data_IF_850786066833
#
_entry.id   IF_850786066833
#
_cell.length_a   1.000
_cell.length_b   1.000
_cell.length_c   1.000
_cell.angle_alpha   90.00
_cell.angle_beta   90.00
_cell.angle_gamma   90.00
#
_symmetry.space_group_name_H-M   'P 1'
#
loop_
_entity.id
_entity.type
_entity.pdbx_description
1 polymer ?
#
# COMPACT_ATOMS: atom_id res chain seq x y z
N UNK A 1 64.99 10.86 -19.66
CA UNK A 1 64.15 10.80 -18.87
C UNK A 1 62.85 11.78 -19.10
N UNK A 2 61.89 11.07 -19.12
CA UNK A 2 60.64 11.70 -18.94
C UNK A 2 59.44 10.62 -18.08
N UNK A 3 59.70 10.73 -17.02
CA UNK A 3 58.90 10.56 -15.93
C UNK A 3 57.37 10.99 -15.82
N UNK A 4 57.16 12.17 -16.19
CA UNK A 4 55.87 12.52 -15.65
C UNK A 4 54.72 12.37 -16.55
N UNK A 5 54.77 11.51 -17.69
CA UNK A 5 53.57 11.56 -18.11
C UNK A 5 52.24 10.20 -17.80
N UNK A 6 53.19 9.10 -16.64
CA UNK A 6 52.69 8.22 -16.00
C UNK A 6 51.41 8.65 -14.63
N UNK A 7 51.64 9.34 -13.98
CA UNK A 7 51.07 9.92 -13.15
C UNK A 7 49.79 10.57 -13.44
N UNK A 8 49.29 11.37 -14.36
CA UNK A 8 48.22 12.45 -14.87
C UNK A 8 47.21 11.00 -15.52
N UNK A 9 47.74 10.34 -15.49
CA UNK A 9 46.49 9.40 -16.19
C UNK A 9 46.33 8.32 -15.52
N UNK A 10 46.53 7.82 -14.53
CA UNK A 10 46.32 7.10 -13.42
C UNK A 10 45.18 7.86 -12.39
N UNK A 11 45.05 9.42 -12.05
CA UNK A 11 44.70 9.95 -11.38
C UNK A 11 43.22 10.06 -12.16
N UNK A 12 43.17 10.57 -13.19
CA UNK A 12 41.68 10.48 -14.14
C UNK A 12 40.92 9.36 -13.78
N UNK A 13 41.30 8.48 -14.09
CA UNK A 13 40.70 6.83 -13.55
C UNK A 13 39.96 6.74 -12.45
N UNK A 14 40.48 6.95 -11.49
CA UNK A 14 40.49 7.20 -9.75
C UNK A 14 39.09 8.55 -9.69
N UNK A 15 39.58 9.53 -10.60
CA UNK A 15 38.20 10.90 -10.30
C UNK A 15 36.93 10.04 -11.36
N UNK A 16 36.69 9.62 -12.08
CA UNK A 16 35.63 8.55 -13.21
C UNK A 16 35.42 7.31 -12.32
N UNK A 17 35.80 6.91 -11.79
CA UNK A 17 35.28 5.84 -11.09
C UNK A 17 34.87 5.98 -9.70
N UNK A 18 34.82 7.14 -9.07
CA UNK A 18 34.28 7.56 -7.66
C UNK A 18 33.28 8.57 -8.05
N UNK A 19 32.85 8.89 -9.18
CA UNK A 19 32.08 10.15 -9.54
C UNK A 19 30.31 8.81 -10.09
N UNK A 20 31.01 7.84 -10.88
CA UNK A 20 30.24 6.84 -11.51
C UNK A 20 29.58 6.22 -10.02
N UNK A 21 30.23 5.57 -8.98
CA UNK A 21 29.85 5.41 -7.56
C UNK A 21 29.45 6.26 -7.19
N UNK A 22 29.67 7.41 -7.17
CA UNK A 22 28.40 8.31 -6.39
C UNK A 22 27.74 8.76 -7.27
N UNK A 23 27.33 8.95 -8.56
CA UNK A 23 25.89 8.44 -9.20
C UNK A 23 25.09 7.34 -8.97
N UNK A 24 25.66 6.72 -9.24
CA UNK A 24 25.39 5.18 -8.59
C UNK A 24 24.70 5.32 -7.66
N UNK A 25 25.36 5.34 -6.20
CA UNK A 25 24.74 5.52 -4.97
C UNK A 25 23.59 6.97 -5.01
N UNK A 26 23.78 7.71 -5.44
CA UNK A 26 22.94 8.95 -5.76
C UNK A 26 21.09 8.73 -6.71
N UNK A 27 21.59 7.06 -7.95
CA UNK A 27 20.50 6.84 -8.66
C UNK A 27 19.32 5.95 -7.69
N UNK A 28 20.38 5.41 -6.59
CA UNK A 28 19.56 4.31 -5.96
C UNK A 28 18.73 4.81 -5.19
N UNK A 29 18.03 6.16 -4.53
CA UNK A 29 17.58 6.77 -4.29
C UNK A 29 16.44 7.95 -5.08
N UNK A 30 15.94 6.82 -5.65
CA UNK A 30 14.39 7.48 -6.42
C UNK A 30 13.65 7.06 -5.33
N UNK A 31 13.51 6.86 -4.13
CA UNK A 31 12.61 6.72 -2.93
C UNK A 31 12.49 7.86 -2.55
N UNK A 32 12.08 8.96 -3.21
CA UNK A 32 11.67 9.89 -2.34
C UNK A 32 9.89 9.96 -2.83
N UNK A 33 9.33 9.05 -1.65
CA UNK A 33 8.30 9.62 -1.07
C UNK A 33 8.44 8.96 -0.12
N UNK A 34 8.70 10.34 1.08
CA UNK A 34 9.25 10.55 2.51
C UNK A 34 7.93 9.48 3.17
N UNK A 35 7.89 8.18 3.91
CA UNK A 35 6.32 7.75 4.58
C UNK A 35 6.08 8.78 5.60
N UNK A 36 4.89 9.81 5.09
CA UNK A 36 4.24 10.04 6.33
C UNK A 36 2.64 10.02 5.92
N UNK A 37 2.65 8.61 6.79
CA UNK A 37 1.05 8.31 7.28
C UNK A 37 0.63 9.77 7.63
N UNK A 38 -0.64 10.10 7.64
CA UNK A 38 -1.06 11.39 7.57
C UNK A 38 0.03 12.67 8.76
N UNK A 39 0.30 13.28 8.31
CA UNK A 39 2.35 13.20 8.36
C UNK A 39 2.93 12.45 9.24
N UNK A 40 2.20 12.61 10.28
CA UNK A 40 3.22 12.25 12.11
C UNK A 40 2.91 10.84 12.81
N UNK A 41 1.97 9.95 11.56
CA UNK A 41 1.73 8.83 12.76
C UNK A 41 2.59 7.46 12.38
N UNK A 42 3.47 7.36 13.63
CA UNK A 42 4.09 5.86 13.59
C UNK A 42 3.43 5.37 12.82
N UNK A 43 4.12 3.59 12.12
CA UNK A 43 3.33 2.55 11.83
C UNK A 43 2.89 2.05 13.23
N UNK A 44 1.98 0.89 13.64
CA UNK A 44 1.48 0.13 14.96
C UNK A 44 2.48 -0.43 15.04
N UNK A 45 2.50 -0.10 16.48
CA UNK A 45 3.93 -1.12 17.46
C UNK A 45 3.70 -2.33 17.07
N UNK A 46 4.38 -3.29 16.48
CA UNK A 46 4.63 -4.75 16.46
C UNK A 46 4.91 -5.66 15.16
N UNK A 47 5.04 -6.50 15.70
CA UNK A 47 6.23 -7.43 14.27
C UNK A 47 5.64 -7.48 12.63
N UNK A 48 7.04 -6.76 12.26
CA UNK A 48 6.23 -6.59 10.52
C UNK A 48 6.38 -8.10 9.95
N UNK A 49 5.58 -8.41 9.04
CA UNK A 49 4.94 -9.03 7.71
C UNK A 49 6.38 -9.10 6.63
N UNK A 50 6.92 -10.11 6.25
CA UNK A 50 8.11 -10.17 5.13
C UNK A 50 7.01 -10.14 3.90
N UNK A 51 7.46 -8.71 3.12
CA UNK A 51 6.40 -8.25 2.04
C UNK A 51 7.68 -8.30 0.91
N UNK A 52 7.34 -8.88 -0.24
CA UNK A 52 8.57 -8.93 -1.30
C UNK A 52 7.74 -8.00 -2.83
N UNK A 53 8.12 -6.66 -3.13
CA UNK A 53 8.57 -6.38 -4.33
C UNK A 53 7.60 -6.90 -5.21
N UNK A 54 7.13 -7.46 -6.68
CA UNK A 54 7.38 -8.29 -7.83
C UNK A 54 7.41 -7.27 -8.67
N UNK A 55 8.62 -7.06 -9.33
CA UNK A 55 9.23 -6.37 -10.82
C UNK A 55 8.19 -6.88 -11.83
N UNK A 56 7.87 -5.92 -12.84
CA UNK A 56 7.01 -6.20 -14.05
C UNK A 56 8.29 -6.82 -14.86
N UNK A 57 8.10 -8.08 -15.38
CA UNK A 57 8.77 -8.97 -16.24
C UNK A 57 8.97 -8.14 -17.55
N UNK A 58 8.54 -7.02 -18.21
CA UNK A 58 9.04 -5.97 -19.24
C UNK A 58 9.81 -5.35 -18.73
N UNK A 59 10.26 -4.99 -17.33
CA UNK A 59 11.08 -4.04 -16.83
C UNK A 59 10.35 -2.65 -16.76
N UNK A 60 9.48 -2.72 -17.09
CA UNK A 60 8.64 -1.53 -16.86
C UNK A 60 6.72 -1.70 -17.08
N UNK A 61 6.19 -1.10 -16.29
CA UNK A 61 4.97 -1.05 -16.81
C UNK A 61 4.52 -0.41 -18.14
N UNK A 62 3.17 -0.99 -18.70
CA UNK A 62 2.84 -0.94 -19.88
C UNK A 62 1.80 0.36 -19.78
N UNK A 63 1.76 1.46 -20.57
CA UNK A 63 1.07 2.11 -20.14
C UNK A 63 -0.55 2.07 -21.58
N UNK A 64 -0.39 0.91 -22.17
CA UNK A 64 -1.11 0.61 -23.49
C UNK A 64 -0.70 -0.63 -23.74
N UNK A 65 -1.27 -1.10 -22.67
CA UNK A 65 -0.80 -2.89 -23.02
C UNK A 65 -0.92 -3.91 -21.80
N UNK A 66 -0.15 -4.88 -22.38
CA UNK A 66 -0.51 -6.13 -20.65
C UNK A 66 1.25 -5.85 -19.56
N UNK A 67 0.84 -5.91 -18.83
CA UNK A 67 2.12 -6.07 -17.99
C UNK A 67 2.23 -6.98 -17.04
N UNK A 68 3.41 -8.00 -16.77
CA UNK A 68 3.29 -9.23 -16.57
C UNK A 68 3.89 -9.07 -15.19
N UNK A 69 3.46 -9.61 -13.82
CA UNK A 69 4.22 -9.80 -12.80
C UNK A 69 4.54 -11.14 -12.62
N UNK A 70 5.31 -12.55 -12.46
CA UNK A 70 5.42 -13.37 -12.19
C UNK A 70 6.08 -13.85 -10.91
N UNK A 71 5.62 -14.77 -10.31
CA UNK A 71 5.55 -15.08 -8.86
C UNK A 71 5.65 -16.91 -9.02
N UNK A 72 7.13 -17.72 -9.03
CA UNK A 72 7.03 -19.30 -8.61
C UNK A 72 6.23 -20.00 -10.12
N UNK A 73 4.75 -19.96 -9.28
CA UNK A 73 3.53 -20.66 -10.10
C UNK A 73 2.42 -19.56 -10.18
N UNK A 74 2.44 -18.30 -10.84
CA UNK A 74 1.13 -17.51 -10.83
C UNK A 74 2.07 -16.46 -11.70
N UNK A 75 1.09 -16.00 -12.66
CA UNK A 75 1.30 -14.91 -13.19
C UNK A 75 -0.16 -14.15 -12.84
N UNK A 76 0.58 -12.66 -12.53
CA UNK A 76 -0.88 -11.49 -12.76
C UNK A 76 -0.56 -10.85 -13.73
N UNK A 77 -1.55 -10.42 -14.69
CA UNK A 77 -1.26 -9.65 -16.04
C UNK A 77 -2.36 -8.82 -15.45
N UNK A 78 -2.04 -7.29 -15.38
CA UNK A 78 -2.38 -6.15 -15.32
C UNK A 78 -2.71 -5.59 -16.98
N UNK A 79 -3.95 -5.45 -17.03
CA UNK A 79 -4.60 -5.00 -18.52
C UNK A 79 -4.68 -3.70 -18.59
N UNK A 80 -3.48 -2.82 -19.30
CA UNK A 80 -4.47 -0.98 -19.36
C UNK A 80 -4.94 -0.83 -20.99
N UNK A 81 -5.32 -2.10 -21.94
CA UNK A 81 -5.54 -1.43 -23.24
C UNK A 81 -7.28 -1.20 -23.05
N UNK A 82 -7.65 -0.95 -21.79
CA UNK A 82 -9.45 -0.71 -21.65
C UNK A 82 -10.02 0.39 -21.17
N UNK A 83 -11.15 0.63 -20.75
CA UNK A 83 -11.06 2.41 -20.15
C UNK A 83 -10.45 2.19 -18.64
N UNK A 84 -10.29 0.94 -18.11
CA UNK A 84 -10.28 1.17 -17.13
C UNK A 84 -8.68 -0.28 -16.85
N UNK A 85 -7.88 -0.36 -15.92
CA UNK A 85 -7.27 -1.38 -15.53
C UNK A 85 -7.84 -2.86 -14.82
N UNK A 86 -7.28 -3.92 -15.54
CA UNK A 86 -8.27 -5.05 -15.34
C UNK A 86 -6.92 -5.94 -14.76
N UNK A 87 -7.55 -6.00 -13.77
CA UNK A 87 -6.18 -7.09 -13.11
C UNK A 87 -6.47 -9.02 -13.70
N UNK A 88 -6.36 -9.82 -13.84
CA UNK A 88 -6.16 -11.26 -13.93
C UNK A 88 -5.09 -12.16 -13.20
N UNK A 89 -5.30 -13.34 -12.52
CA UNK A 89 -3.87 -14.00 -12.29
C UNK A 89 -4.62 -15.29 -12.38
N UNK A 90 -3.15 -16.16 -13.39
CA UNK A 90 -3.21 -17.23 -13.76
C UNK A 90 -2.23 -18.20 -13.06
N UNK A 91 -2.25 -19.48 -13.47
CA UNK A 91 -1.22 -20.61 -13.26
C UNK A 91 0.26 -20.29 -14.28
N UNK A 92 0.87 -21.22 -13.97
CA UNK A 92 2.17 -21.54 -15.11
C UNK A 92 1.47 -21.97 -16.27
N UNK A 93 0.50 -22.92 -16.30
CA UNK A 93 0.30 -23.53 -17.71
C UNK A 93 -1.24 -22.56 -18.39
N UNK A 94 -1.55 -21.38 -17.51
CA UNK A 94 -2.23 -20.05 -18.36
C UNK A 94 -3.62 -20.12 -17.51
N UNK A 95 -4.24 -21.39 -16.72
CA UNK A 95 -5.14 -21.80 -16.13
C UNK A 95 -5.54 -19.97 -15.18
N UNK A 96 -6.75 -19.62 -15.67
CA UNK A 96 -7.14 -18.54 -14.79
C UNK A 96 -7.28 -19.03 -13.17
N UNK A 97 -6.90 -18.40 -12.73
CA UNK A 97 -7.18 -18.51 -11.00
C UNK A 97 -7.63 -17.54 -10.51
N UNK A 98 -7.93 -16.43 -10.86
CA UNK A 98 -8.63 -14.78 -10.83
C UNK A 98 -9.03 -14.53 -12.04
N UNK A 99 -10.05 -14.58 -12.53
CA UNK A 99 -11.07 -14.12 -13.28
C UNK A 99 -10.63 -12.33 -13.27
N UNK A 100 -10.72 -11.76 -15.11
CA UNK A 100 -10.48 -9.98 -14.64
C UNK A 100 -11.19 -9.52 -14.09
N UNK A 101 -10.74 -8.84 -13.24
CA UNK A 101 -11.48 -7.44 -12.33
C UNK A 101 -10.79 -6.14 -12.43
N UNK A 102 -11.54 -5.46 -12.23
CA UNK A 102 -11.31 -3.93 -12.67
C UNK A 102 -10.54 -3.35 -11.00
N UNK A 103 -9.36 -2.63 -11.55
CA UNK A 103 -8.77 -2.23 -10.44
C UNK A 103 -9.25 -0.70 -10.05
N UNK A 104 -9.17 -0.48 -8.68
CA UNK A 104 -9.35 1.05 -8.74
C UNK A 104 -8.08 1.72 -8.94
N UNK A 105 -8.95 3.03 -9.20
CA UNK A 105 -7.48 4.56 -9.80
C UNK A 105 -7.12 4.09 -11.49
N UNK A 106 -6.16 4.68 -11.44
CA UNK A 106 -5.51 4.94 -12.63
C UNK A 106 -4.09 4.32 -12.82
N UNK A 107 -3.51 3.75 -13.85
CA UNK A 107 -2.45 3.53 -14.54
C UNK A 107 -1.20 4.64 -13.50
N UNK A 108 -1.48 5.96 -13.82
CA UNK A 108 -0.96 6.91 -13.24
C UNK A 108 -0.09 7.05 -12.32
N UNK A 109 -1.05 6.22 -11.39
CA UNK A 109 -0.43 6.45 -9.31
C UNK A 109 -0.62 4.77 -9.64
N UNK A 110 -0.01 3.52 -10.62
CA UNK A 110 0.67 2.58 -10.20
C UNK A 110 1.74 2.37 -9.26
N UNK A 111 1.62 2.24 -8.17
CA UNK A 111 3.07 2.13 -6.92
C UNK A 111 3.69 0.44 -7.14
N UNK A 112 2.77 -0.82 -7.58
CA UNK A 112 4.02 -2.10 -7.42
C UNK A 112 2.75 -3.20 -7.09
N UNK A 113 3.29 -4.27 -7.14
CA UNK A 113 2.73 -5.53 -6.62
C UNK A 113 3.26 -5.79 -5.83
N UNK A 114 2.92 -6.09 -4.65
CA UNK A 114 3.63 -7.00 -3.53
C UNK A 114 3.30 -8.35 -2.92
N UNK A 115 3.89 -9.09 -2.98
CA UNK A 115 3.93 -10.67 -2.72
C UNK A 115 4.06 -10.93 -0.84
N UNK A 116 2.84 -11.49 -0.03
CA UNK A 116 2.76 -11.35 0.89
C UNK A 116 1.74 -12.48 1.53
N UNK A 117 2.01 -13.04 3.08
CA UNK A 117 0.59 -14.40 3.03
C UNK A 117 0.19 -13.77 4.11
N UNK A 118 -1.12 -13.32 3.64
CA UNK A 118 -2.46 -12.72 4.23
C UNK A 118 -3.46 -13.64 4.94
N UNK A 119 -3.78 -14.95 4.57
CA UNK A 119 -4.10 -15.76 5.54
C UNK A 119 -4.02 -16.52 5.61
N UNK A 120 -2.52 -16.64 6.39
CA UNK A 120 -1.55 -17.96 6.59
C UNK A 120 -1.50 -19.54 6.22
N UNK A 121 -1.69 -19.46 4.52
CA UNK A 121 -1.63 -20.51 4.38
C UNK A 121 -0.44 -21.11 3.61
N UNK A 122 0.45 -20.23 3.42
CA UNK A 122 1.66 -20.47 2.96
C UNK A 122 1.96 -20.38 1.47
N UNK A 123 0.59 -19.73 1.08
CA UNK A 123 0.60 -19.48 -0.45
C UNK A 123 1.00 -17.87 -0.58
N UNK A 124 1.11 -17.71 -1.68
CA UNK A 124 1.06 -16.12 -2.10
C UNK A 124 0.17 -15.72 -2.18
N UNK A 125 -0.51 -14.64 -1.20
CA UNK A 125 -1.23 -13.33 -1.78
C UNK A 125 -0.56 -12.23 -2.41
N UNK A 126 -1.52 -11.14 -3.16
CA UNK A 126 -0.89 -10.62 -3.79
C UNK A 126 -1.71 -9.03 -2.80
N UNK A 127 -0.93 -7.70 -3.64
CA UNK A 127 -1.59 -6.47 -3.36
C UNK A 127 -1.09 -5.55 -4.78
N UNK A 128 -1.88 -5.44 -4.88
CA UNK A 128 -1.56 -4.47 -6.51
C UNK A 128 -2.23 -3.07 -5.88
N UNK A 129 -1.46 -2.14 -5.81
CA UNK A 129 -1.58 -0.67 -5.72
C UNK A 129 -1.58 0.51 -6.35
N UNK A 130 -2.79 0.96 -6.63
CA UNK A 130 -3.01 2.42 -7.41
C UNK A 130 -3.30 3.57 -6.75
N UNK A 131 -2.47 4.95 -6.91
CA UNK A 131 -3.08 6.02 -6.75
C UNK A 131 -4.66 6.71 -7.40
N UNK A 132 -4.95 7.37 -6.79
CA UNK A 132 -6.24 8.09 -7.55
C UNK A 132 -6.19 9.45 -7.47
N UNK A 133 -5.04 10.01 -7.16
CA UNK A 133 -5.20 11.52 -7.02
C UNK A 133 -5.15 11.53 -5.08
N UNK A 134 -5.39 13.31 -4.54
CA UNK A 134 -4.92 13.82 -3.41
C UNK A 134 -6.15 14.36 -2.81
N UNK A 135 -6.13 14.37 -1.48
CA UNK A 135 -7.52 14.44 -0.72
C UNK A 135 -7.72 15.49 -0.20
N UNK A 136 -6.55 16.96 -0.76
CA UNK A 136 -6.88 18.23 0.19
C UNK A 136 -6.53 18.18 1.44
N UNK A 137 -5.68 16.90 1.90
CA UNK A 137 -5.40 16.70 3.32
C UNK A 137 -3.98 16.58 3.25
N UNK A 138 -3.01 16.85 2.24
CA UNK A 138 -1.65 16.64 2.18
C UNK A 138 -1.31 15.29 2.15
N UNK A 139 -2.39 14.40 1.59
CA UNK A 139 -2.73 12.86 1.17
C UNK A 139 -2.74 12.22 0.16
N UNK A 140 -2.38 11.35 -0.52
CA UNK A 140 -3.27 10.88 -1.63
C UNK A 140 -3.73 9.47 -1.03
N UNK A 141 -5.32 9.42 -2.10
CA UNK A 141 -6.12 8.62 -2.22
C UNK A 141 -5.34 7.70 -3.37
N UNK A 142 -5.60 6.07 -2.35
CA UNK A 142 -5.36 5.22 -2.95
C UNK A 142 -6.26 4.13 -3.30
N UNK A 143 -6.18 2.86 -3.89
CA UNK A 143 -6.76 1.61 -4.13
C UNK A 143 -5.71 0.49 -3.75
N UNK A 144 -5.97 -0.52 -2.86
CA UNK A 144 -5.23 -1.78 -3.02
C UNK A 144 -6.46 -3.11 -3.30
N UNK A 145 -6.43 -3.54 -4.62
CA UNK A 145 -6.50 -4.49 -5.01
C UNK A 145 -6.02 -5.96 -4.14
N UNK A 146 -6.61 -6.60 -2.77
CA UNK A 146 -5.92 -7.26 -2.55
C UNK A 146 -6.62 -8.68 -2.93
N UNK A 147 -5.61 -9.15 -3.21
CA UNK A 147 -6.13 -10.98 -4.19
C UNK A 147 -5.37 -11.78 -2.85
N UNK A 148 -6.46 -12.78 -2.52
CA UNK A 148 -6.08 -13.51 -1.24
C UNK A 148 -6.21 -14.62 -1.91
N UNK A 149 -5.44 -16.34 -1.51
CA UNK A 149 -5.52 -17.40 -2.52
C UNK A 149 -6.64 -17.78 -1.25
N UNK A 150 -7.25 -19.09 -2.16
CA UNK A 150 -8.51 -19.60 -1.15
C UNK A 150 -8.62 -21.57 -2.06
N UNK A 151 -8.04 -22.11 -1.66
CA UNK A 151 -7.92 -23.54 -2.25
C UNK A 151 -7.19 -23.41 -4.28
N UNK A 152 -7.88 -23.70 -4.83
CA UNK A 152 -6.87 -24.36 -6.21
C UNK A 152 -7.31 -22.56 -6.71
N UNK A 153 -7.97 -21.23 -6.14
CA UNK A 153 -8.26 -20.40 -7.28
C UNK A 153 -7.69 -19.05 -6.18
N UNK A 154 -8.18 -17.47 -6.73
CA UNK A 154 -8.09 -16.45 -5.38
C UNK A 154 -9.38 -15.71 -5.80
N UNK A 155 -9.35 -14.80 -4.50
CA UNK A 155 -10.72 -14.18 -4.44
C UNK A 155 -9.95 -12.67 -4.33
N UNK A 156 -10.62 -11.62 -5.06
CA UNK A 156 -9.61 -10.12 -4.92
C UNK A 156 -11.20 -9.36 -4.38
N UNK A 157 -10.12 -8.36 -3.15
CA UNK A 157 -10.61 -7.14 -2.55
C UNK A 157 -10.51 -5.85 -2.73
N UNK A 158 -11.11 -5.07 -3.17
CA UNK A 158 -10.95 -3.50 -3.21
C UNK A 158 -10.74 -3.17 -1.78
N UNK A 159 -9.38 -2.29 -1.77
CA UNK A 159 -9.19 -1.52 -0.19
C UNK A 159 -8.82 -0.54 -0.14
N UNK A 160 -9.82 0.46 -0.08
CA UNK A 160 -9.78 1.84 0.00
C UNK A 160 -8.71 2.14 1.10
N UNK A 161 -7.59 2.66 0.53
CA UNK A 161 -6.59 3.56 1.45
C UNK A 161 -6.21 5.00 1.62
N UNK A 162 -5.56 5.58 2.31
CA UNK A 162 -4.55 6.73 1.78
C UNK A 162 -3.25 6.36 2.16
N UNK A 163 -2.31 7.05 1.42
CA UNK A 163 -0.82 6.88 1.48
C UNK A 163 -0.16 5.24 1.71
N UNK A 164 -0.37 4.56 0.99
CA UNK A 164 0.19 2.65 1.03
C UNK A 164 1.41 2.74 1.16
N UNK A 165 1.98 2.22 2.06
CA UNK A 165 3.45 1.85 2.60
C UNK A 165 3.82 0.17 2.62
N UNK A 166 5.19 -0.36 2.31
CA UNK A 166 5.35 -1.04 3.04
C UNK A 166 5.46 -1.68 4.59
N UNK A 167 5.27 -0.48 5.07
CA UNK A 167 5.19 -0.52 6.38
C UNK A 167 3.82 -0.95 7.23
N UNK A 168 2.16 -1.01 6.29
CA UNK A 168 1.42 -1.24 6.59
C UNK A 168 1.40 -2.86 6.88
N UNK A 169 2.00 -3.78 6.92
CA UNK A 169 1.86 -5.35 7.26
C UNK A 169 2.06 -5.16 8.10
N UNK A 170 1.61 -5.66 8.98
CA UNK A 170 1.42 -6.46 10.83
C UNK A 170 1.15 -7.86 10.80
N UNK A 171 2.09 -8.79 11.74
CA UNK A 171 1.84 -9.92 12.10
C UNK A 171 1.02 -9.89 13.36
N UNK A 172 -0.25 -10.66 12.82
CA UNK A 172 -1.22 -10.38 14.27
C UNK A 172 -0.75 -11.63 15.29
N UNK A 173 -0.73 -11.34 16.47
CA UNK A 173 -0.05 -11.94 17.53
C UNK A 173 -1.11 -13.14 17.94
N UNK A 174 -0.33 -13.98 17.80
CA UNK A 174 -1.71 -16.15 18.19
C UNK A 174 -2.36 -15.84 16.74
N UNK A 175 -2.00 -15.56 15.75
CA UNK A 175 -2.52 -15.91 14.29
C UNK A 175 -1.32 -15.69 13.12
N UNK A 176 -1.99 -16.69 12.19
CA UNK A 176 -1.36 -17.03 11.11
C UNK A 176 -1.91 -15.75 9.68
N UNK A 177 -0.24 -15.36 8.84
CA UNK A 177 -0.98 -14.83 8.16
C UNK A 177 -0.28 -12.87 8.45
N UNK A 178 -0.62 -11.94 7.69
CA UNK A 178 -0.45 -10.82 7.82
C UNK A 178 -1.76 -9.69 7.40
N UNK A 179 -1.76 -9.02 8.49
CA UNK A 179 -3.21 -8.09 7.82
C UNK A 179 -2.36 -6.95 7.55
N UNK A 180 -2.94 -6.19 7.35
CA UNK A 180 -2.84 -5.04 6.10
C UNK A 180 -3.61 -3.78 7.14
N UNK A 181 -2.93 -2.61 7.30
CA UNK A 181 -3.55 -0.98 7.54
C UNK A 181 -4.25 -0.76 6.40
N UNK A 182 -5.43 -0.04 6.81
CA UNK A 182 -6.18 0.82 6.21
C UNK A 182 -5.97 1.92 6.69
N UNK A 183 -6.08 3.20 6.05
CA UNK A 183 -5.86 4.48 6.55
C UNK A 183 -7.78 4.85 5.57
N UNK A 184 -7.88 5.77 6.75
CA UNK A 184 -9.15 6.17 5.63
C UNK A 184 -9.48 8.13 6.35
N UNK A 185 -10.18 8.57 6.06
CA UNK A 185 -10.33 9.99 6.40
C UNK A 185 -12.16 10.03 6.43
N UNK A 186 -12.26 10.61 7.87
CA UNK A 186 -13.70 10.37 8.08
C UNK A 186 -13.70 12.02 8.59
N UNK A 187 -14.96 12.68 7.92
CA UNK A 187 -14.99 14.21 7.94
C UNK A 187 -16.06 13.91 8.79
N UNK A 188 -16.38 14.19 10.50
CA UNK A 188 -17.68 14.71 11.53
C UNK A 188 -18.09 16.08 11.51
N UNK A 189 -19.79 15.70 11.24
CA UNK A 189 -20.03 16.90 11.52
C UNK A 189 -20.25 17.84 13.08
N UNK A 190 -20.56 18.53 13.38
CA UNK A 190 -20.75 19.26 14.90
C UNK A 190 -21.54 18.68 15.70
N UNK A 191 -22.92 18.15 15.47
CA UNK A 191 -23.45 16.91 16.14
C UNK A 191 -22.91 15.94 16.58
N UNK A 192 -21.82 15.22 16.18
CA UNK A 192 -20.82 14.31 16.34
C UNK A 192 -19.79 14.24 17.23
N UNK A 193 -19.18 15.85 17.32
CA UNK A 193 -18.01 16.03 17.94
C UNK A 193 -18.00 16.92 19.59
N UNK A 194 -17.02 17.07 20.34
CA UNK A 194 -17.72 17.68 21.66
C UNK A 194 -17.28 19.07 21.78
N UNK A 195 -17.04 19.37 20.83
CA UNK A 195 -16.62 20.69 20.39
C UNK A 195 -17.38 21.45 19.90
N UNK A 196 -18.01 21.19 19.21
CA UNK A 196 -19.25 21.23 18.22
C UNK A 196 -19.03 21.48 16.78
N UNK A 197 -18.05 21.43 16.30
CA UNK A 197 -17.53 21.95 15.01
C UNK A 197 -17.30 20.98 13.93
N UNK A 198 -17.28 21.23 13.08
CA UNK A 198 -16.60 20.05 11.35
C UNK A 198 -15.22 20.01 12.10
N UNK A 199 -14.71 18.41 11.81
CA UNK A 199 -13.64 17.89 12.21
C UNK A 199 -13.36 17.02 10.87
N UNK A 200 -12.00 16.92 10.64
CA UNK A 200 -11.67 16.10 9.75
C UNK A 200 -10.91 14.87 10.78
N UNK A 201 -10.37 13.48 10.47
CA UNK A 201 -10.21 12.67 11.23
C UNK A 201 -9.42 11.53 10.55
N UNK A 202 -8.33 11.28 10.36
CA UNK A 202 -7.36 9.96 9.90
C UNK A 202 -8.08 9.05 10.86
N UNK A 203 -8.10 7.88 10.60
CA UNK A 203 -8.63 6.71 11.26
C UNK A 203 -8.30 5.38 10.62
N UNK A 204 -7.39 4.54 11.59
CA UNK A 204 -6.35 3.59 11.45
C UNK A 204 -7.20 2.11 11.58
N UNK A 205 -7.23 1.23 11.14
CA UNK A 205 -7.86 0.00 11.30
C UNK A 205 -6.22 -1.15 10.78
N UNK A 206 -6.56 -1.98 11.13
CA UNK A 206 -5.77 -3.09 10.72
C UNK A 206 -6.93 -4.25 10.23
N UNK A 207 -6.96 -4.89 9.32
CA UNK A 207 -7.85 -5.28 8.48
C UNK A 207 -6.60 -6.79 7.73
N UNK A 208 -7.63 -8.11 8.77
CA UNK A 208 -7.23 -9.79 7.86
C UNK A 208 -7.65 -10.01 7.07
N UNK A 209 -7.26 -11.02 6.22
CA UNK A 209 -8.13 -11.62 5.07
C UNK A 209 -8.44 -12.77 4.89
N UNK A 210 -9.29 -13.61 4.72
CA UNK A 210 -10.14 -15.28 4.57
C UNK A 210 -10.58 -14.82 3.59
N UNK A 211 -10.39 -15.37 2.41
CA UNK A 211 -10.96 -15.41 0.85
C UNK A 211 -11.95 -13.88 0.67
N UNK A 212 -13.04 -14.37 0.16
CA UNK A 212 -13.89 -12.82 0.22
C UNK A 212 -13.80 -11.83 1.36
N UNK A 213 -13.28 -11.86 2.57
CA UNK A 213 -13.82 -11.33 3.79
C UNK A 213 -12.96 -10.90 4.18
N UNK A 214 -12.75 -9.38 4.49
CA UNK A 214 -12.24 -8.30 5.14
C UNK A 214 -12.55 -8.77 6.72
N UNK A 215 -11.50 -8.68 7.91
CA UNK A 215 -11.84 -8.81 9.23
C UNK A 215 -11.12 -8.11 9.88
N UNK A 216 -12.02 -7.18 10.92
CA UNK A 216 -10.99 -6.31 11.43
C UNK A 216 -10.47 -6.98 12.80
N UNK A 217 -9.12 -6.58 12.63
CA UNK A 217 -8.45 -6.92 13.86
C UNK A 217 -7.24 -6.06 14.83
N UNK A 218 -7.81 -4.74 14.57
CA UNK A 218 -7.00 -3.68 15.43
C UNK A 218 -7.21 -4.13 16.59
N UNK A 219 -7.71 -4.74 17.66
CA UNK A 219 -7.89 -4.75 18.60
C UNK A 219 -6.95 -5.87 19.75
N UNK A 220 -5.63 -6.28 18.40
CA UNK A 220 -5.00 -7.25 19.06
C UNK A 220 -3.61 -6.38 19.04
N UNK A 221 -3.88 -4.81 18.40
CA UNK A 221 -2.75 -4.03 18.63
C UNK A 221 -3.06 -2.83 19.94
N UNK A 222 -2.32 -2.28 20.09
CA UNK A 222 -1.91 -1.29 21.31
C UNK A 222 -2.33 0.26 20.64
N UNK A 223 -2.94 0.93 20.52
CA UNK A 223 -3.46 1.66 20.05
C UNK A 223 -4.23 1.80 18.58
N UNK A 224 -4.86 0.47 18.28
CA UNK A 224 -5.51 0.48 16.93
C UNK A 224 -7.40 0.19 17.83
N UNK A 225 -7.95 0.46 17.05
CA UNK A 225 -8.24 1.75 16.06
C UNK A 225 -7.60 2.92 16.64
N UNK A 226 -7.04 4.15 15.58
CA UNK A 226 -6.67 5.38 15.71
C UNK A 226 -7.34 6.05 15.13
N UNK A 227 -7.56 7.10 15.80
CA UNK A 227 -8.98 8.05 15.53
C UNK A 227 -7.93 9.52 15.47
N UNK A 228 -7.30 10.22 14.66
CA UNK A 228 -6.23 11.09 14.80
C UNK A 228 -6.94 12.24 14.53
N UNK A 229 -7.00 13.43 14.83
CA UNK A 229 -7.53 15.25 14.05
C UNK A 229 -6.70 15.05 13.35
N UNK A 230 -7.38 15.24 12.13
CA UNK A 230 -6.47 16.18 11.20
C UNK A 230 -5.85 17.70 11.41
N UNK A 231 -4.79 17.97 11.26
CA UNK A 231 -4.48 19.58 11.56
C UNK A 231 -3.47 19.29 10.71
N UNK A 232 -3.22 20.74 10.91
CA UNK A 232 -1.85 21.11 9.29
C UNK A 232 -0.32 21.48 10.86
N UNK A 233 -0.86 20.92 11.90
CA UNK A 233 0.59 21.04 12.58
C UNK A 233 1.27 19.23 12.65
N UNK A 234 2.56 20.06 12.87
CA UNK A 234 3.75 18.94 12.65
C UNK A 234 3.76 18.06 14.18
N UNK A 235 3.49 16.86 13.81
CA UNK A 235 3.60 15.96 15.00
C UNK A 235 2.49 15.49 15.71
N UNK A 236 1.55 15.38 15.20
CA UNK A 236 0.01 15.23 15.76
C UNK A 236 -0.02 13.68 15.78
N UNK A 237 0.32 12.97 16.60
CA UNK A 237 -0.19 11.50 16.67
C UNK A 237 -1.18 10.78 17.50
N UNK A 238 -1.86 11.79 18.26
CA UNK A 238 -2.42 11.55 19.24
C UNK A 238 -3.78 11.13 19.01
N UNK A 239 -4.44 10.43 19.73
CA UNK A 239 -5.93 10.20 19.92
C UNK A 239 -6.57 11.36 20.09
N UNK A 240 -8.05 11.43 19.33
CA UNK A 240 -8.79 12.39 19.43
C UNK A 240 -9.32 12.43 20.60
N UNK A 241 -9.71 13.65 21.44
CA UNK A 241 -10.30 13.40 22.48
C UNK A 241 -12.22 14.37 22.40
N UNK A 242 -11.96 14.97 20.92
CA UNK A 242 -13.72 15.03 20.40
C UNK A 242 -14.51 14.40 20.08
N UNK A 243 -13.92 13.17 19.96
CA UNK A 243 -15.26 11.88 19.65
C UNK A 243 -15.39 10.99 20.65
N UNK A 244 -16.49 10.43 21.30
CA UNK A 244 -17.04 9.74 22.18
C UNK A 244 -17.28 8.32 21.17
N UNK A 245 -17.00 7.05 21.37
CA UNK A 245 -17.45 5.74 21.17
C UNK A 245 -18.28 5.61 20.32
N UNK A 246 -19.61 6.19 21.19
CA UNK A 246 -20.31 6.57 19.92
C UNK A 246 -20.64 6.75 18.87
N UNK A 247 -19.69 7.98 18.73
CA UNK A 247 -19.56 8.69 17.47
C UNK A 247 -18.55 8.23 16.61
N UNK A 248 -17.41 7.60 17.29
CA UNK A 248 -16.48 6.83 16.50
C UNK A 248 -17.10 5.65 15.65
N UNK A 249 -18.22 4.84 16.24
CA UNK A 249 -19.18 4.12 15.89
C UNK A 249 -19.67 4.21 14.93
N UNK A 250 -20.72 5.23 14.91
CA UNK A 250 -21.53 5.82 14.21
C UNK A 250 -20.96 6.26 12.30
N UNK A 251 -19.73 7.12 13.07
CA UNK A 251 -19.10 7.87 11.79
C UNK A 251 -18.34 6.47 10.68
N UNK A 252 -17.88 5.35 11.53
CA UNK A 252 -17.45 4.28 11.02
C UNK A 252 -18.12 3.69 10.13
N UNK A 253 -19.67 3.49 10.41
CA UNK A 253 -20.34 2.66 9.89
C UNK A 253 -21.39 3.40 9.02
N UNK A 254 -21.25 4.44 8.83
CA UNK A 254 -21.39 5.70 8.02
C UNK A 254 -21.93 5.21 6.40
N UNK A 255 -23.21 4.65 6.15
CA UNK A 255 -22.70 3.89 4.50
C UNK A 255 -22.40 4.38 3.11
N UNK A 256 -22.61 6.23 3.60
CA UNK A 256 -21.65 7.12 2.57
C UNK A 256 -19.94 6.43 2.61
N UNK A 257 -19.51 6.47 3.11
CA UNK A 257 -18.28 6.24 3.72
C UNK A 257 -17.65 4.61 2.23
N UNK A 258 -16.26 5.04 1.86
CA UNK A 258 -16.07 4.21 1.01
C UNK A 258 -15.77 2.84 2.26
N UNK A 259 -15.95 1.58 1.51
CA UNK A 259 -15.81 0.24 2.20
C UNK A 259 -14.93 -0.89 1.56
N UNK A 260 -14.19 -1.29 2.25
CA UNK A 260 -13.54 -2.71 1.61
C UNK A 260 -14.31 -3.58 0.66
N UNK A 261 -14.71 -3.38 -0.37
CA UNK A 261 -15.41 -4.68 -1.46
C UNK A 261 -15.20 -6.01 -1.70
N UNK A 262 -15.49 -6.90 -1.82
CA UNK A 262 -15.43 -8.33 -2.83
C UNK A 262 -15.32 -7.84 -3.91
N UNK A 263 -14.52 -8.22 -4.75
CA UNK A 263 -14.54 -8.38 -6.27
C UNK A 263 -15.27 -9.44 -7.18
N UNK A 264 -16.25 -9.55 -8.13
CA UNK A 264 -16.80 -10.53 -8.88
C UNK A 264 -15.47 -11.48 -8.94
#
# INVERSE_FOLDING_TARGET
MDVRNNTRRRERGRYACRLAVLTLLLSAQAQAWHPQYPPWSRPPVGSECKVDSLPAVEGKVQWEGVTHFRDANTVLAVDNRGTAPMLQVQDAAGRLLLPPVELGGGLLGFHGVERVDLNGDRRPDYVVTLGSGGVGLAGGNAWRTVVVSQGDRYRALRVPTHEPTPDDYRRVPRRRGCALLQLSVITANPAATRDRRWHTFWVYRLMRFQGARAIEASRAFPGLPNWILYTHRTGNSSATTLLNDLSKQQLWNDPSRERITALP
#
